data_IF_873362705865
#
_entry.id   IF_873362705865
#
_cell.length_a   1.000
_cell.length_b   1.000
_cell.length_c   1.000
_cell.angle_alpha   90.00
_cell.angle_beta   90.00
_cell.angle_gamma   90.00
#
_symmetry.space_group_name_H-M   'P 1'
#
loop_
_entity.id
_entity.type
_entity.pdbx_description
1 polymer ?
#
# COMPACT_ATOMS: atom_id res chain seq x y z
N UNK A 1 10.23 3.73 -22.35
CA UNK A 1 10.46 3.40 -21.34
C UNK A 1 10.41 1.33 -20.82
N UNK A 2 11.47 1.07 -20.98
CA UNK A 2 12.12 -0.24 -21.01
C UNK A 2 13.28 -0.58 -19.70
N UNK A 3 13.96 0.65 -19.04
CA UNK A 3 14.37 0.42 -18.11
C UNK A 3 13.98 0.33 -16.79
N UNK A 4 14.40 0.45 -15.70
CA UNK A 4 13.79 0.11 -14.18
C UNK A 4 13.32 1.67 -13.62
N UNK A 5 14.21 2.95 -14.58
CA UNK A 5 13.73 4.33 -14.06
C UNK A 5 14.49 5.34 -15.27
N UNK A 6 13.57 6.39 -15.62
CA UNK A 6 13.86 7.82 -16.09
C UNK A 6 15.10 8.10 -15.41
N UNK A 7 16.54 8.92 -16.16
CA UNK A 7 16.88 10.04 -15.52
C UNK A 7 16.51 11.11 -16.28
N UNK A 8 16.25 12.20 -16.06
CA UNK A 8 16.29 13.07 -17.07
C UNK A 8 17.05 13.71 -17.35
N UNK A 9 17.80 14.50 -18.04
CA UNK A 9 19.05 15.47 -19.15
C UNK A 9 19.07 16.65 -18.06
N UNK A 10 18.22 17.33 -18.01
CA UNK A 10 18.22 18.75 -17.30
C UNK A 10 16.69 18.68 -16.59
N UNK A 11 16.42 19.29 -15.20
CA UNK A 11 15.35 19.09 -14.25
C UNK A 11 13.99 19.37 -15.23
N UNK A 12 14.11 20.80 -16.34
CA UNK A 12 13.07 21.02 -16.86
C UNK A 12 12.71 20.14 -17.83
N UNK A 13 13.08 19.20 -18.20
CA UNK A 13 12.86 18.20 -18.86
C UNK A 13 11.72 16.90 -18.28
N UNK A 14 11.48 17.19 -16.68
CA UNK A 14 10.58 16.43 -16.33
C UNK A 14 9.16 16.59 -16.61
N UNK A 15 8.91 18.05 -16.74
CA UNK A 15 7.32 18.32 -17.05
C UNK A 15 7.02 18.27 -19.01
N UNK A 16 7.47 17.56 -19.48
CA UNK A 16 7.91 17.01 -20.81
C UNK A 16 7.06 15.63 -20.78
N UNK A 17 7.09 15.06 -19.30
CA UNK A 17 6.46 13.54 -19.90
C UNK A 17 5.70 13.13 -18.05
N UNK A 18 6.38 13.85 -17.52
CA UNK A 18 5.52 13.74 -15.68
C UNK A 18 4.70 15.02 -15.23
N UNK A 19 4.01 14.37 -14.69
CA UNK A 19 3.28 15.31 -13.82
C UNK A 19 3.88 15.72 -12.31
N UNK A 20 4.87 16.65 -12.49
CA UNK A 20 5.72 17.16 -11.66
C UNK A 20 4.78 18.54 -10.95
N UNK A 21 5.15 18.30 -9.13
CA UNK A 21 4.81 19.46 -8.48
C UNK A 21 6.17 20.15 -8.49
N UNK A 22 6.28 21.05 -7.74
CA UNK A 22 7.48 22.20 -6.64
C UNK A 22 7.83 21.28 -5.99
N UNK A 23 6.86 20.89 -4.55
CA UNK A 23 7.34 19.65 -3.94
C UNK A 23 8.11 18.00 -4.43
N UNK A 24 7.43 17.98 -5.43
CA UNK A 24 8.23 16.64 -5.92
C UNK A 24 9.48 17.03 -6.65
N UNK A 25 9.80 18.17 -6.81
CA UNK A 25 10.73 18.45 -7.87
C UNK A 25 11.98 19.03 -6.33
N UNK A 26 11.58 19.48 -5.35
CA UNK A 26 12.48 19.89 -4.02
C UNK A 26 12.91 18.25 -3.45
N UNK A 27 12.08 17.53 -3.89
CA UNK A 27 12.27 16.12 -2.95
C UNK A 27 13.28 15.18 -4.04
N UNK A 28 13.39 15.48 -5.16
CA UNK A 28 14.18 14.73 -6.14
C UNK A 28 15.04 15.60 -6.23
N UNK A 29 15.61 16.82 -5.92
CA UNK A 29 16.50 17.53 -5.65
C UNK A 29 17.34 17.90 -4.78
N UNK A 30 16.90 16.64 -3.59
CA UNK A 30 17.32 16.56 -2.24
C UNK A 30 18.94 15.76 -2.93
N UNK A 31 19.75 15.74 -1.68
CA UNK A 31 21.37 15.03 -1.28
C UNK A 31 21.19 14.07 -1.93
N UNK A 32 20.33 13.46 -1.59
CA UNK A 32 20.11 11.45 -1.58
C UNK A 32 19.24 11.19 -2.81
N UNK A 33 19.29 12.27 -3.50
CA UNK A 33 18.38 12.08 -5.42
C UNK A 33 17.40 10.71 -5.05
N UNK A 34 16.46 10.72 -4.68
CA UNK A 34 15.70 9.41 -4.30
C UNK A 34 15.03 8.87 -5.91
N UNK A 35 14.66 8.23 -5.71
CA UNK A 35 13.77 7.45 -6.94
C UNK A 35 12.61 7.71 -6.56
N UNK A 36 11.73 8.61 -7.21
CA UNK A 36 9.98 8.42 -7.23
C UNK A 36 9.32 8.37 -8.63
N UNK A 37 8.03 7.11 -8.37
CA UNK A 37 7.10 7.21 -9.10
C UNK A 37 6.22 8.65 -9.18
N UNK A 38 6.15 9.24 -10.52
CA UNK A 38 5.47 9.86 -10.90
C UNK A 38 4.31 9.38 -12.30
N UNK A 39 3.40 10.52 -11.86
CA UNK A 39 2.31 10.28 -12.79
C UNK A 39 2.44 10.36 -13.90
N UNK A 40 2.20 9.70 -15.37
CA UNK A 40 2.49 10.46 -16.74
C UNK A 40 1.45 11.71 -17.03
N UNK A 41 2.31 12.55 -17.53
CA UNK A 41 1.01 13.61 -18.86
C UNK A 41 -0.08 12.54 -19.40
N UNK A 42 -1.37 12.64 -19.18
CA UNK A 42 -2.52 12.54 -19.48
C UNK A 42 -1.80 12.72 -21.25
N UNK A 43 -1.58 13.83 -21.99
CA UNK A 43 -1.63 13.98 -23.32
C UNK A 43 -0.43 13.30 -23.89
N UNK A 44 0.80 13.26 -22.97
CA UNK A 44 1.95 12.52 -23.28
C UNK A 44 1.68 10.94 -23.52
N UNK A 45 0.55 10.56 -22.64
CA UNK A 45 0.70 8.85 -22.84
C UNK A 45 -0.69 8.34 -23.71
N UNK A 46 -1.64 9.76 -24.48
CA UNK A 46 -2.32 9.84 -25.06
C UNK A 46 -1.68 9.26 -26.25
N UNK A 47 -0.64 10.42 -26.88
CA UNK A 47 0.26 10.67 -28.15
C UNK A 47 1.29 9.37 -28.10
N UNK A 48 1.35 8.72 -26.94
CA UNK A 48 2.56 7.67 -27.11
C UNK A 48 1.94 6.49 -26.96
N UNK A 49 0.65 6.37 -26.87
CA UNK A 49 -0.17 5.45 -26.64
C UNK A 49 0.23 4.35 -25.48
N UNK A 50 0.07 4.58 -24.73
CA UNK A 50 0.75 4.26 -23.29
C UNK A 50 -0.26 3.40 -22.72
N UNK A 51 -0.12 2.41 -22.26
CA UNK A 51 -1.22 1.41 -21.37
C UNK A 51 -0.77 1.91 -19.56
N UNK A 52 -0.02 2.32 -19.03
CA UNK A 52 0.69 2.93 -17.90
C UNK A 52 0.80 3.92 -17.09
N UNK A 53 0.53 4.62 -16.05
CA UNK A 53 -0.22 5.68 -15.32
C UNK A 53 0.97 6.77 -15.30
N UNK A 54 2.13 5.85 -14.78
CA UNK A 54 2.91 5.82 -14.03
C UNK A 54 4.63 5.57 -14.04
N UNK A 55 5.74 6.06 -14.42
CA UNK A 55 6.82 5.83 -14.41
C UNK A 55 7.86 6.09 -13.20
N UNK A 56 8.69 5.45 -12.91
CA UNK A 56 9.89 5.39 -11.89
C UNK A 56 11.06 6.56 -12.40
N UNK A 57 11.50 7.90 -11.90
CA UNK A 57 12.24 8.70 -12.42
C UNK A 57 13.44 9.29 -11.00
N UNK A 58 14.57 9.55 -11.26
CA UNK A 58 15.50 9.81 -10.54
C UNK A 58 16.51 10.70 -11.31
N UNK A 59 16.70 11.74 -10.57
CA UNK A 59 18.27 12.52 -10.75
C UNK A 59 19.33 12.17 -10.88
N UNK A 60 20.58 12.86 -11.71
CA UNK A 60 21.68 12.10 -11.34
C UNK A 60 22.15 12.03 -10.40
N UNK A 61 23.08 11.32 -9.74
CA UNK A 61 23.68 11.04 -8.07
C UNK A 61 25.07 11.78 -8.38
N UNK A 62 25.25 11.48 -9.66
CA UNK A 62 26.97 11.95 -9.60
C UNK A 62 26.93 13.01 -11.25
N UNK A 63 28.18 13.54 -10.80
CA UNK A 63 28.64 14.74 -11.32
C UNK A 63 29.12 14.24 -12.45
N UNK A 64 29.13 12.92 -13.04
CA UNK A 64 29.57 12.30 -14.67
C UNK A 64 28.23 12.24 -15.37
N UNK A 65 27.15 11.50 -14.49
CA UNK A 65 25.79 11.33 -15.15
C UNK A 65 25.39 12.53 -15.36
N UNK A 66 24.88 13.90 -14.58
CA UNK A 66 24.85 14.92 -14.45
C UNK A 66 25.41 16.15 -15.42
N UNK A 67 26.58 15.91 -15.84
CA UNK A 67 27.44 16.71 -16.68
C UNK A 67 26.80 15.98 -18.27
N UNK A 68 27.13 14.63 -18.08
CA UNK A 68 26.37 14.12 -19.47
C UNK A 68 25.25 14.40 -20.18
N UNK A 69 24.17 14.19 -18.81
CA UNK A 69 22.73 14.99 -18.90
C UNK A 69 22.56 16.66 -19.58
N UNK A 70 23.43 17.12 -19.27
CA UNK A 70 23.48 18.55 -19.79
C UNK A 70 23.76 18.42 -20.87
N UNK A 71 24.37 18.09 -21.51
CA UNK A 71 25.70 17.63 -23.25
C UNK A 71 24.36 16.66 -23.91
N UNK A 72 23.99 16.15 -23.57
CA UNK A 72 22.71 15.14 -24.12
C UNK A 72 21.44 16.16 -24.37
N UNK A 73 21.02 16.82 -23.08
CA UNK A 73 20.05 18.30 -23.49
C UNK A 73 20.03 19.05 -23.91
N UNK A 74 21.44 20.06 -24.25
CA UNK A 74 21.77 20.66 -25.57
C UNK A 74 21.52 19.89 -27.20
N UNK A 75 21.55 18.32 -27.12
CA UNK A 75 21.25 17.83 -28.34
C UNK A 75 20.04 17.32 -28.15
N UNK A 76 18.87 17.64 -27.57
CA UNK A 76 17.70 17.32 -27.61
C UNK A 76 17.05 16.13 -26.99
N UNK A 77 17.80 15.09 -26.80
CA UNK A 77 17.79 14.39 -25.82
C UNK A 77 17.37 14.57 -23.79
N UNK A 78 15.79 14.25 -23.88
CA UNK A 78 15.19 14.88 -22.72
C UNK A 78 15.66 13.55 -21.42
N UNK A 79 15.64 13.01 -21.83
CA UNK A 79 15.76 11.67 -20.81
C UNK A 79 16.57 10.30 -21.20
N UNK A 80 17.20 9.77 -20.42
CA UNK A 80 17.87 8.52 -20.36
C UNK A 80 17.15 7.64 -19.77
N UNK A 81 17.46 6.57 -20.30
CA UNK A 81 16.71 4.95 -19.72
C UNK A 81 17.05 4.41 -18.96
N UNK A 82 17.23 3.89 -17.78
CA UNK A 82 18.54 3.61 -17.00
C UNK A 82 18.05 2.23 -16.74
N UNK A 83 18.81 1.10 -17.18
CA UNK A 83 18.41 -0.50 -17.00
C UNK A 83 19.49 -0.94 -15.70
N UNK A 84 19.41 -1.23 -14.83
CA UNK A 84 20.11 -2.10 -13.53
C UNK A 84 20.49 -3.06 -14.29
N UNK A 85 21.68 -3.52 -14.57
CA UNK A 85 22.55 -5.32 -14.45
C UNK A 85 23.07 -5.94 -13.67
N UNK A 86 23.35 -5.09 -12.66
CA UNK A 86 23.54 -5.65 -11.26
C UNK A 86 22.49 -4.75 -9.91
N UNK A 87 22.64 -5.14 -8.95
CA UNK A 87 21.90 -4.73 -7.82
C UNK A 87 22.71 -4.56 -6.66
N UNK A 88 23.39 -3.85 -5.86
CA UNK A 88 24.83 -3.89 -5.03
C UNK A 88 23.75 -3.72 -3.46
N UNK A 89 22.72 -2.35 -4.25
CA UNK A 89 21.94 -1.65 -2.71
C UNK A 89 20.85 -1.45 -3.35
N UNK A 90 19.05 -1.42 -2.22
CA UNK A 90 18.17 -0.86 -3.01
C UNK A 90 18.71 0.28 -3.12
N UNK A 91 17.55 1.12 -3.81
CA UNK A 91 17.05 2.16 -4.14
C UNK A 91 16.52 2.87 -3.14
N UNK A 92 17.21 4.49 -2.26
CA UNK A 92 16.47 5.23 -1.56
C UNK A 92 15.07 5.50 -1.89
N UNK A 93 14.03 4.84 -2.54
CA UNK A 93 12.76 5.14 -3.24
C UNK A 93 11.53 5.47 -1.98
N UNK A 94 10.88 6.51 -2.17
CA UNK A 94 9.96 7.63 -1.41
C UNK A 94 8.45 7.86 -2.34
N UNK A 95 8.00 7.73 -1.65
CA UNK A 95 6.81 8.72 -2.35
C UNK A 95 6.02 9.82 -1.45
N UNK A 96 5.59 10.87 -2.14
CA UNK A 96 5.14 11.90 -1.35
C UNK A 96 3.60 11.81 -1.09
N UNK A 97 3.23 12.16 -0.06
CA UNK A 97 1.65 12.47 0.50
C UNK A 97 1.46 13.68 1.24
N UNK A 98 0.86 14.74 0.13
CA UNK A 98 0.81 16.02 0.70
C UNK A 98 2.35 16.60 1.50
N UNK A 99 2.57 17.14 2.53
CA UNK A 99 3.39 17.81 3.13
C UNK A 99 4.35 16.33 3.31
N UNK A 100 4.24 14.52 3.70
CA UNK A 100 5.19 13.97 4.01
C UNK A 100 5.59 13.19 3.08
N UNK A 101 6.86 12.79 3.51
CA UNK A 101 7.97 12.07 2.83
C UNK A 101 7.75 10.57 3.27
N UNK A 102 7.17 9.50 2.26
CA UNK A 102 6.98 8.15 2.66
C UNK A 102 8.36 7.70 2.04
N UNK A 103 9.10 6.80 2.95
CA UNK A 103 9.94 6.53 2.78
C UNK A 103 9.86 4.54 2.23
N UNK A 104 9.99 4.20 0.98
CA UNK A 104 9.30 2.37 0.55
C UNK A 104 10.12 1.79 0.72
N UNK A 105 11.48 2.50 0.24
CA UNK A 105 12.67 1.63 0.13
C UNK A 105 14.07 2.33 0.43
N UNK A 106 15.30 1.52 0.64
CA UNK A 106 16.30 1.98 1.00
C UNK A 106 16.56 2.55 2.29
N UNK A 107 18.04 1.50 2.65
CA UNK A 107 18.33 2.13 4.13
C UNK A 107 19.48 3.10 4.77
N UNK A 108 19.25 3.86 3.76
CA UNK A 108 20.57 4.78 3.28
C UNK A 108 20.61 5.92 4.68
N UNK A 109 19.71 6.19 5.06
CA UNK A 109 19.39 7.66 5.62
C UNK A 109 19.05 6.97 7.77
N UNK A 110 18.71 5.94 7.51
CA UNK A 110 19.23 5.58 8.56
C UNK A 110 20.36 5.64 9.62
N UNK A 111 20.40 5.45 10.71
CA UNK A 111 21.44 5.22 11.56
C UNK A 111 22.37 3.86 11.43
N UNK A 112 23.27 4.49 11.21
CA UNK A 112 24.32 3.16 10.63
C UNK A 112 24.43 2.22 11.65
N UNK A 113 24.18 2.07 12.58
CA UNK A 113 24.41 0.67 13.59
C UNK A 113 23.02 0.06 14.04
N UNK A 114 22.00 0.84 13.61
CA UNK A 114 20.29 0.46 13.24
C UNK A 114 20.49 -0.69 12.39
N UNK A 115 20.98 0.08 10.94
CA UNK A 115 20.51 -0.33 9.99
C UNK A 115 21.26 -1.48 9.91
N UNK A 116 22.86 -1.98 10.52
CA UNK A 116 23.70 -3.35 10.92
C UNK A 116 22.78 -4.03 12.14
N UNK A 117 21.92 -3.22 12.93
CA UNK A 117 21.22 -4.08 13.53
C UNK A 117 20.58 -5.11 12.80
N UNK A 118 19.22 -4.52 12.23
CA UNK A 118 18.42 -4.66 11.75
C UNK A 118 18.68 -5.85 10.33
N UNK A 119 19.75 -5.90 10.01
CA UNK A 119 20.23 -6.79 9.10
C UNK A 119 21.19 -7.79 9.16
N UNK A 120 21.16 -7.84 10.62
CA UNK A 120 22.21 -8.69 11.26
C UNK A 120 21.17 -9.41 11.47
N UNK A 121 19.54 -9.44 11.31
CA UNK A 121 18.47 -10.32 12.36
C UNK A 121 18.10 -11.58 11.04
N UNK A 122 18.21 -12.80 11.58
CA UNK A 122 16.75 -13.61 11.03
C UNK A 122 15.97 -13.14 10.14
N UNK A 123 14.90 -12.43 11.02
CA UNK A 123 14.08 -11.83 10.92
C UNK A 123 14.35 -10.46 10.47
N UNK A 124 14.41 -9.59 9.35
CA UNK A 124 14.75 -8.34 9.08
C UNK A 124 13.64 -7.25 9.39
N UNK A 125 12.35 -8.19 9.08
CA UNK A 125 11.47 -6.93 9.48
C UNK A 125 10.98 -6.96 10.64
N UNK A 126 10.80 -7.64 11.64
CA UNK A 126 10.67 -7.71 12.86
C UNK A 126 11.89 -6.91 13.77
N UNK A 127 12.88 -7.27 13.17
CA UNK A 127 13.91 -6.02 13.65
C UNK A 127 14.02 -4.79 13.39
N UNK A 128 13.30 -4.29 12.25
CA UNK A 128 12.82 -3.16 11.76
C UNK A 128 12.22 -2.44 12.58
N UNK A 129 11.14 -3.10 13.01
CA UNK A 129 9.83 -3.10 13.94
C UNK A 129 10.38 -2.50 14.96
N UNK A 130 11.12 -3.50 15.62
CA UNK A 130 11.35 -3.59 16.90
C UNK A 130 12.24 -2.34 17.28
N UNK A 131 12.98 -1.92 15.91
CA UNK A 131 14.11 -0.54 15.96
C UNK A 131 13.45 0.95 16.12
N UNK A 132 12.08 0.77 15.55
CA UNK A 132 10.70 1.70 15.74
C UNK A 132 10.37 1.85 16.98
N UNK A 133 10.02 0.60 17.34
CA UNK A 133 9.46 0.78 18.94
C UNK A 133 9.88 0.97 19.64
N UNK A 134 11.20 0.78 19.64
CA UNK A 134 12.85 1.47 20.62
C UNK A 134 12.48 2.79 20.95
N UNK A 135 12.03 3.73 20.18
CA UNK A 135 11.92 5.07 20.06
C UNK A 135 11.14 5.29 21.08
N UNK A 136 9.95 4.88 21.41
CA UNK A 136 8.65 5.23 21.63
C UNK A 136 8.58 4.94 22.98
N UNK A 137 7.54 5.67 23.80
CA UNK A 137 7.00 5.45 25.19
C UNK A 137 5.83 4.05 24.68
N UNK A 138 5.61 3.09 26.22
CA UNK A 138 5.10 2.47 25.99
C UNK A 138 3.43 2.19 25.75
N UNK A 139 3.12 3.60 25.07
CA UNK A 139 1.74 3.98 25.16
C UNK A 139 1.65 3.86 23.56
N UNK A 140 2.62 3.73 22.55
CA UNK A 140 2.17 3.93 21.24
C UNK A 140 1.76 2.96 20.19
N UNK A 141 0.26 3.10 19.86
CA UNK A 141 -0.16 1.87 19.05
C UNK A 141 0.34 1.70 17.66
N UNK A 142 1.25 0.52 17.40
CA UNK A 142 1.89 0.12 16.58
C UNK A 142 0.95 -0.41 15.14
N UNK A 143 0.84 0.28 14.36
CA UNK A 143 -0.03 -0.18 12.79
C UNK A 143 1.04 -0.81 11.78
N UNK A 144 1.49 -1.81 11.80
CA UNK A 144 2.19 -2.76 10.62
C UNK A 144 1.34 -2.94 9.52
N UNK A 145 1.14 -2.50 8.52
CA UNK A 145 0.31 -3.43 7.31
C UNK A 145 1.05 -3.82 6.38
N UNK A 146 1.35 -5.01 5.87
CA UNK A 146 2.39 -6.04 5.19
C UNK A 146 1.52 -6.21 4.19
N UNK A 147 2.13 -6.19 2.54
CA UNK A 147 1.54 -7.06 1.41
C UNK A 147 2.50 -8.94 2.19
N UNK A 148 3.81 -8.93 2.47
CA UNK A 148 4.21 -10.04 2.41
C UNK A 148 4.42 -10.49 3.59
N UNK A 149 4.03 -9.86 4.83
CA UNK A 149 4.32 -10.70 6.51
C UNK A 149 2.86 -10.61 6.75
N UNK A 150 2.60 -10.83 7.59
CA UNK A 150 1.10 -10.82 8.71
C UNK A 150 1.30 -9.84 9.15
N UNK A 151 -0.31 -8.73 9.35
CA UNK A 151 -0.09 -7.41 10.10
C UNK A 151 0.27 -7.78 11.42
N UNK A 152 0.37 -6.78 11.99
CA UNK A 152 0.86 -6.03 13.33
C UNK A 152 0.26 -5.01 14.01
N UNK A 153 -1.06 -5.49 14.59
CA UNK A 153 -1.59 -4.50 15.60
C UNK A 153 -0.91 -4.34 16.72
N UNK A 154 -0.09 -3.78 16.97
CA UNK A 154 1.10 -3.97 18.62
C UNK A 154 0.50 -2.84 19.67
N UNK A 155 0.55 -2.83 20.80
CA UNK A 155 0.06 -2.20 22.00
C UNK A 155 0.80 -2.85 23.08
N UNK A 156 1.53 -2.05 23.55
CA UNK A 156 2.68 -2.09 25.11
C UNK A 156 3.97 -3.06 24.47
N UNK A 157 4.41 -2.49 23.13
CA UNK A 157 5.40 -3.27 22.66
C UNK A 157 5.34 -5.16 22.62
N UNK A 158 4.27 -5.70 23.26
CA UNK A 158 4.38 -7.12 23.11
C UNK A 158 2.87 -7.46 22.20
N UNK A 159 1.62 -6.90 22.82
CA UNK A 159 0.02 -8.01 22.64
C UNK A 159 0.18 -7.23 21.17
N UNK A 160 -0.15 -8.50 19.96
CA UNK A 160 -0.79 -7.91 18.74
C UNK A 160 -2.04 -8.29 19.16
N UNK A 161 -3.05 -7.14 18.15
CA UNK A 161 -4.52 -7.36 18.80
C UNK A 161 -5.20 -7.89 17.53
N UNK A 162 -4.09 -8.37 16.35
CA UNK A 162 -4.99 -8.84 15.29
C UNK A 162 -4.89 -9.86 15.26
N UNK A 163 -6.28 -10.88 14.98
CA UNK A 163 -6.41 -12.29 15.23
C UNK A 163 -6.70 -12.51 13.67
N UNK A 164 -6.18 -12.64 12.60
CA UNK A 164 -7.31 -12.86 11.38
C UNK A 164 -6.17 -14.42 10.95
N UNK A 165 -7.21 -14.75 10.59
CA UNK A 165 -7.03 -16.46 9.60
C UNK A 165 -7.70 -16.65 8.39
N UNK A 166 -7.32 -16.18 7.09
CA UNK A 166 -8.01 -16.29 5.80
C UNK A 166 -8.01 -17.79 5.74
N UNK A 167 -8.89 -17.50 4.33
CA UNK A 167 -9.06 -19.48 4.04
C UNK A 167 -8.06 -19.79 3.12
N UNK A 168 -7.85 -21.12 2.83
CA UNK A 168 -7.42 -21.66 2.34
C UNK A 168 -7.28 -22.42 0.99
N UNK A 169 -9.03 -22.18 0.82
CA UNK A 169 -9.67 -22.79 -0.48
C UNK A 169 -11.08 -21.78 -0.11
N UNK A 170 -11.81 -21.35 -1.22
CA UNK A 170 -12.70 -20.67 -1.78
C UNK A 170 -13.71 -21.94 -0.92
N UNK A 171 -13.75 -22.76 -1.11
CA UNK A 171 -14.73 -23.96 -0.11
C UNK A 171 -15.15 -23.48 1.54
N UNK A 172 -14.28 -23.40 1.40
CA UNK A 172 -13.58 -22.75 3.58
C UNK A 172 -14.64 -21.93 4.10
N UNK A 173 -14.19 -20.52 2.97
CA UNK A 173 -14.97 -19.62 2.34
C UNK A 173 -16.50 -19.45 2.87
N UNK A 174 -16.43 -20.44 1.33
CA UNK A 174 -18.17 -20.27 1.55
C UNK A 174 -18.76 -21.49 2.75
N UNK A 175 -18.10 -22.64 3.30
CA UNK A 175 -18.60 -23.17 4.79
C UNK A 175 -18.75 -21.96 5.69
N UNK A 176 -18.06 -20.66 5.95
CA UNK A 176 -17.91 -20.02 7.10
C UNK A 176 -19.14 -18.89 6.47
N UNK A 177 -19.17 -18.70 5.37
CA UNK A 177 -20.90 -17.65 5.03
C UNK A 177 -21.67 -18.32 5.35
N UNK A 178 -21.80 -19.35 5.34
CA UNK A 178 -22.96 -20.15 5.09
C UNK A 178 -23.55 -20.97 6.74
N UNK A 179 -22.25 -20.26 7.82
CA UNK A 179 -22.77 -20.69 9.26
C UNK A 179 -24.01 -20.25 9.79
N UNK A 180 -24.65 -19.43 9.09
CA UNK A 180 -25.87 -18.13 9.46
C UNK A 180 -26.86 -18.14 8.50
N UNK A 181 -27.99 -18.14 7.99
CA UNK A 181 -29.14 -18.17 7.40
C UNK A 181 -29.13 -16.87 6.89
N UNK A 182 -28.66 -16.13 7.29
CA UNK A 182 -28.53 -14.52 6.16
C UNK A 182 -27.37 -15.07 5.49
N UNK A 183 -26.22 -15.53 5.48
CA UNK A 183 -25.27 -15.66 4.63
C UNK A 183 -25.30 -16.73 3.65
N UNK A 184 -26.01 -18.15 4.32
CA UNK A 184 -26.33 -18.98 3.75
C UNK A 184 -27.58 -18.44 2.10
N UNK A 185 -28.32 -17.24 2.73
CA UNK A 185 -29.16 -16.88 1.64
C UNK A 185 -28.25 -16.03 0.57
N UNK A 186 -27.74 -15.03 1.17
CA UNK A 186 -26.70 -14.37 0.47
C UNK A 186 -26.08 -14.70 -0.81
N UNK A 187 -25.42 -16.39 -0.22
CA UNK A 187 -24.27 -17.15 -0.92
C UNK A 187 -25.26 -17.34 -2.42
N UNK A 188 -26.40 -18.10 -1.89
CA UNK A 188 -27.51 -18.69 -2.66
C UNK A 188 -27.75 -17.57 -3.84
N UNK A 189 -28.26 -16.49 -3.42
CA UNK A 189 -28.42 -15.23 -4.51
C UNK A 189 -27.64 -14.89 -5.26
N UNK A 190 -25.90 -14.58 -4.78
CA UNK A 190 -24.63 -14.42 -5.45
C UNK A 190 -24.56 -15.76 -6.63
N UNK A 191 -24.62 -16.73 -6.30
CA UNK A 191 -24.22 -17.99 -7.02
C UNK A 191 -25.70 -17.93 -8.43
N UNK A 192 -26.58 -17.33 -8.55
CA UNK A 192 -27.42 -17.10 -9.65
C UNK A 192 -26.82 -16.41 -10.33
N UNK A 193 -26.45 -15.15 -9.95
CA UNK A 193 -26.03 -13.91 -10.84
C UNK A 193 -24.59 -13.56 -11.03
N UNK A 194 -23.73 -14.14 -10.34
CA UNK A 194 -22.08 -14.77 -10.18
C UNK A 194 -21.61 -15.76 -10.16
N UNK A 195 -20.46 -16.18 -11.09
CA UNK A 195 -19.82 -17.51 -10.97
C UNK A 195 -18.94 -17.47 -9.60
N UNK A 196 -19.20 -18.32 -8.37
CA UNK A 196 -18.30 -18.65 -7.31
C UNK A 196 -16.95 -19.32 -8.26
N UNK A 197 -16.08 -18.53 -7.00
CA UNK A 197 -14.39 -19.03 -7.47
C UNK A 197 -14.39 -20.90 -6.54
N UNK A 198 -13.72 -21.11 -7.39
CA UNK A 198 -13.39 -22.71 -6.78
C UNK A 198 -12.07 -23.18 -6.81
N UNK A 199 -11.03 -22.35 -6.18
CA UNK A 199 -9.73 -22.47 -6.41
C UNK A 199 -9.06 -22.37 -4.99
N UNK A 200 -7.63 -22.87 -4.55
CA UNK A 200 -6.60 -22.50 -3.12
C UNK A 200 -6.13 -21.57 -3.84
N UNK A 201 -5.94 -21.08 -2.21
CA UNK A 201 -5.68 -19.80 -1.85
C UNK A 201 -3.62 -20.25 -1.20
N UNK A 202 -2.80 -19.01 -1.40
CA UNK A 202 -2.22 -19.45 -0.91
C UNK A 202 -2.16 -17.62 -0.84
N UNK A 203 -2.07 -17.75 1.04
CA UNK A 203 -2.59 -16.11 1.62
C UNK A 203 -1.28 -15.83 2.55
N UNK A 204 -1.00 -15.26 2.46
CA UNK A 204 -0.85 -14.38 4.57
C UNK A 204 -1.83 -13.74 5.41
N UNK A 205 -2.11 -13.96 6.41
CA UNK A 205 -3.30 -13.38 6.99
C UNK A 205 -2.63 -12.30 7.39
N UNK A 206 -2.78 -11.07 6.32
CA UNK A 206 -2.67 -9.73 6.29
C UNK A 206 -3.87 -9.24 5.59
N UNK A 207 -4.23 -7.79 5.54
CA UNK A 207 -5.48 -7.11 4.96
C UNK A 207 -5.36 -7.10 3.61
N UNK A 208 -3.62 -7.12 2.74
CA UNK A 208 -3.43 -7.23 1.60
C UNK A 208 -3.95 -8.48 1.05
N UNK A 209 -4.01 -9.63 2.05
CA UNK A 209 -5.14 -10.85 1.32
C UNK A 209 -5.66 -10.97 0.95
N UNK A 210 -6.87 -10.14 2.24
CA UNK A 210 -7.73 -9.78 2.23
C UNK A 210 -8.62 -9.25 1.40
N UNK A 211 -7.66 -8.22 0.71
CA UNK A 211 -8.35 -6.99 -0.45
C UNK A 211 -8.06 -7.95 -1.84
N UNK A 212 -6.53 -9.03 -1.71
CA UNK A 212 -6.73 -10.00 -2.92
C UNK A 212 -8.29 -10.54 -3.01
N UNK A 213 -8.66 -11.27 -2.00
CA UNK A 213 -9.81 -11.82 -2.26
C UNK A 213 -11.10 -10.90 -2.48
N UNK A 214 -11.21 -9.40 -2.07
CA UNK A 214 -12.17 -9.13 -2.82
C UNK A 214 -12.14 -8.66 -3.91
N UNK A 215 -10.80 -8.22 -4.45
CA UNK A 215 -10.53 -7.88 -5.69
C UNK A 215 -10.80 -9.22 -6.74
N UNK A 216 -10.82 -10.77 -6.39
CA UNK A 216 -10.96 -11.88 -7.07
C UNK A 216 -12.82 -11.90 -7.04
N UNK A 217 -13.03 -11.99 -6.08
CA UNK A 217 -14.61 -11.75 -5.97
C UNK A 217 -15.33 -10.69 -6.81
N UNK A 218 -14.39 -9.59 -7.12
CA UNK A 218 -15.00 -8.28 -8.03
C UNK A 218 -14.74 -8.63 -9.58
N UNK A 219 -13.77 -9.70 -9.73
CA UNK A 219 -13.86 -10.23 -11.09
C UNK A 219 -12.34 -9.14 -11.76
N UNK A 220 -11.81 -8.66 -10.78
CA UNK A 220 -10.63 -7.77 -11.17
C UNK A 220 -9.47 -8.73 -12.00
N UNK A 221 -9.20 -9.46 -11.61
CA UNK A 221 -8.56 -10.95 -12.74
C UNK A 221 -8.64 -12.34 -12.13
N UNK A 222 -8.12 -12.65 -12.79
CA UNK A 222 -7.88 -14.22 -12.49
C UNK A 222 -6.97 -14.57 -11.83
N UNK A 223 -6.14 -14.40 -11.70
CA UNK A 223 -4.78 -14.33 -10.94
C UNK A 223 -4.86 -13.22 -9.49
N UNK A 224 -5.28 -14.00 -8.10
CA UNK A 224 -5.64 -13.23 -6.81
C UNK A 224 -5.12 -11.78 -6.42
N UNK A 225 -3.42 -12.41 -6.68
CA UNK A 225 -2.77 -10.99 -6.25
C UNK A 225 -2.76 -10.08 -7.32
N UNK A 226 -2.65 -10.30 -8.67
CA UNK A 226 -3.03 -9.17 -9.73
C UNK A 226 -4.54 -8.41 -9.66
N UNK A 227 -5.40 -9.32 -9.20
CA UNK A 227 -6.77 -8.54 -8.40
C UNK A 227 -6.75 -7.70 -7.47
N UNK A 228 -6.13 -8.15 -6.18
CA UNK A 228 -5.61 -7.24 -5.63
C UNK A 228 -4.86 -5.82 -5.92
N UNK A 229 -4.05 -6.23 -6.71
CA UNK A 229 -3.18 -4.71 -6.93
C UNK A 229 -3.76 -3.97 -8.19
N UNK A 230 -5.12 -4.42 -8.79
CA UNK A 230 -5.43 -3.53 -9.83
C UNK A 230 -6.65 -2.81 -8.46
N UNK A 231 -7.54 -3.89 -7.53
CA UNK A 231 -8.09 -2.49 -6.56
C UNK A 231 -7.62 -2.10 -5.57
N UNK A 232 -6.45 -2.41 -5.34
CA UNK A 232 -5.40 -0.93 -4.54
C UNK A 232 -5.37 0.28 -5.44
N UNK A 233 -4.89 -0.03 -6.94
CA UNK A 233 -4.55 1.04 -7.85
C UNK A 233 -5.77 1.57 -8.07
N UNK A 234 -6.77 0.78 -8.33
CA UNK A 234 -8.80 1.75 -8.57
C UNK A 234 -8.68 2.70 -7.62
N UNK A 235 -8.22 2.01 -6.25
CA UNK A 235 -8.42 2.86 -5.23
C UNK A 235 -7.83 4.37 -4.90
N UNK A 236 -6.23 4.01 -5.59
CA UNK A 236 -5.08 5.06 -5.31
C UNK A 236 -5.56 6.19 -6.60
N UNK A 237 -6.11 5.61 -7.40
CA UNK A 237 -6.29 6.51 -8.86
C UNK A 237 -7.94 7.48 -8.47
N UNK A 238 -8.36 7.12 -7.86
CA UNK A 238 -9.96 6.98 -6.80
C UNK A 238 -10.44 8.57 -6.49
N UNK A 239 -11.26 9.51 -7.67
CA UNK A 239 -11.66 10.40 -7.08
C UNK A 239 -13.20 10.73 -6.45
N UNK A 240 -13.33 9.74 -5.98
CA UNK A 240 -14.89 9.57 -5.55
C UNK A 240 -14.63 10.37 -4.06
N UNK A 241 -15.44 10.92 -3.51
CA UNK A 241 -15.45 11.48 -2.11
C UNK A 241 -15.18 10.46 -1.03
N UNK A 242 -16.39 9.03 -1.23
CA UNK A 242 -16.27 8.11 -0.73
C UNK A 242 -17.07 6.86 -1.55
N UNK A 243 -16.49 5.93 -1.16
CA UNK A 243 -17.01 4.30 -1.18
C UNK A 243 -18.25 3.71 -0.50
N UNK A 244 -18.88 2.62 -0.90
CA UNK A 244 -19.64 2.12 0.01
C UNK A 244 -19.40 1.08 1.13
N UNK A 245 -19.68 1.21 2.07
CA UNK A 245 -19.10 0.73 3.47
C UNK A 245 -19.44 -0.94 3.34
N UNK A 246 -17.58 -0.96 3.54
CA UNK A 246 -17.45 -2.81 3.66
C UNK A 246 -17.27 -2.96 4.55
N UNK A 247 -17.73 -3.75 5.50
CA UNK A 247 -18.10 -4.12 7.05
C UNK A 247 -16.34 -4.98 7.30
N UNK A 248 -15.65 -4.39 8.48
CA UNK A 248 -14.09 -4.69 8.92
C UNK A 248 -14.76 -4.90 9.85
N UNK A 249 -14.65 -5.89 10.70
CA UNK A 249 -15.66 -6.52 12.19
C UNK A 249 -14.63 -7.64 12.91
N UNK A 250 -14.80 -7.62 14.14
CA UNK A 250 -14.08 -8.44 14.66
C UNK A 250 -15.94 -9.47 15.65
N UNK A 251 -15.43 -10.73 15.62
CA UNK A 251 -16.04 -11.94 16.46
C UNK A 251 -15.91 -11.07 18.17
N UNK A 252 -17.05 -11.78 18.79
CA UNK A 252 -17.44 -12.22 20.02
C UNK A 252 -15.53 -12.33 20.96
N UNK A 253 -15.15 -13.61 20.14
CA UNK A 253 -13.61 -14.14 20.86
C UNK A 253 -12.54 -12.87 20.67
N UNK A 254 -13.02 -11.60 19.87
CA UNK A 254 -12.10 -10.62 19.36
C UNK A 254 -11.35 -11.18 17.99
N UNK A 255 -11.33 -12.34 17.37
CA UNK A 255 -10.50 -12.62 16.07
C UNK A 255 -11.23 -11.98 14.75
N UNK A 256 -10.62 -11.57 14.03
CA UNK A 256 -11.10 -11.13 12.75
C UNK A 256 -12.26 -11.47 11.98
N UNK A 257 -13.36 -10.87 11.26
CA UNK A 257 -14.22 -11.70 10.68
C UNK A 257 -14.36 -11.17 9.06
N UNK A 258 -13.44 -11.99 8.70
CA UNK A 258 -13.10 -11.94 7.30
C UNK A 258 -14.12 -12.10 6.57
N UNK A 259 -15.32 -13.01 6.72
CA UNK A 259 -16.35 -13.29 5.90
C UNK A 259 -17.37 -12.12 5.76
N UNK A 260 -17.60 -11.35 6.68
CA UNK A 260 -18.36 -9.92 6.91
C UNK A 260 -17.68 -9.01 5.85
N UNK A 261 -16.26 -8.86 5.54
CA UNK A 261 -15.88 -8.17 4.15
C UNK A 261 -16.08 -8.16 3.09
N UNK A 262 -16.34 -9.94 3.20
CA UNK A 262 -16.69 -10.37 1.44
C UNK A 262 -18.16 -10.52 0.98
N UNK A 263 -19.17 -10.68 2.30
CA UNK A 263 -20.49 -10.53 2.40
C UNK A 263 -20.38 -9.43 2.03
N UNK A 264 -20.00 -8.03 2.23
CA UNK A 264 -20.41 -6.80 2.46
C UNK A 264 -20.08 -6.68 0.64
N UNK A 265 -18.98 -7.10 0.18
CA UNK A 265 -18.46 -7.08 -1.36
C UNK A 265 -19.77 -7.71 -2.12
N UNK A 266 -20.26 -8.48 -1.87
CA UNK A 266 -20.81 -9.84 -2.37
C UNK A 266 -22.19 -9.06 -2.72
N UNK A 267 -22.84 -8.48 -1.49
CA UNK A 267 -24.16 -7.62 -1.49
C UNK A 267 -24.35 -6.26 -2.28
N UNK A 268 -23.21 -5.76 -2.02
CA UNK A 268 -23.19 -4.50 -3.42
C UNK A 268 -23.03 -4.61 -4.71
N UNK A 269 -22.33 -6.27 -5.67
CA UNK A 269 -22.06 -6.42 -6.08
C UNK A 269 -24.08 -7.07 -7.07
N UNK A 270 -24.14 -7.80 -5.75
CA UNK A 270 -25.85 -7.98 -5.86
C UNK A 270 -26.83 -6.67 -6.24
N UNK A 271 -26.51 -5.81 -5.32
CA UNK A 271 -27.14 -4.11 -5.73
C UNK A 271 -26.77 -3.13 -6.82
N UNK A 272 -25.75 -4.10 -7.55
CA UNK A 272 -25.52 -3.36 -8.77
C UNK A 272 -24.60 -2.41 -9.00
N UNK A 273 -23.94 -2.28 -7.95
CA UNK A 273 -22.93 -0.96 -7.21
C UNK A 273 -21.58 -1.52 -8.26
N UNK A 274 -21.15 -0.32 -8.90
CA UNK A 274 -19.89 -0.30 -9.65
C UNK A 274 -18.38 -1.10 -9.09
N UNK A 275 -17.80 -1.88 -9.44
CA UNK A 275 -16.53 -2.45 -9.03
C UNK A 275 -15.69 -1.67 -7.97
N UNK A 276 -15.48 0.04 -8.91
CA UNK A 276 -14.36 0.91 -8.46
C UNK A 276 -14.88 1.52 -6.75
N UNK A 277 -16.17 1.66 -6.57
CA UNK A 277 -17.02 1.96 -6.05
C UNK A 277 -16.30 1.00 -4.42
N UNK A 278 -16.94 -0.32 -5.10
CA UNK A 278 -16.48 -1.16 -4.25
C UNK A 278 -14.81 -1.75 -3.33
N UNK A 279 -14.42 -1.09 -4.77
CA UNK A 279 -12.77 -1.31 -4.71
C UNK A 279 -12.34 -0.04 -3.78
N UNK A 280 -12.41 1.22 -3.84
CA UNK A 280 -12.58 2.28 -2.84
C UNK A 280 -13.19 1.99 -1.78
N UNK A 281 -14.17 1.60 -1.44
CA UNK A 281 -14.70 1.34 -0.34
C UNK A 281 -14.42 0.49 0.84
N UNK A 282 -13.98 -0.70 0.27
CA UNK A 282 -13.04 -1.57 0.45
C UNK A 282 -12.09 -0.66 1.33
N UNK A 283 -10.72 0.11 0.75
CA UNK A 283 -9.62 0.49 1.05
C UNK A 283 -9.99 1.87 2.05
N UNK A 284 -11.33 2.54 2.02
CA UNK A 284 -11.44 3.10 2.88
C UNK A 284 -12.22 2.87 4.02
N UNK A 285 -13.15 1.66 3.84
CA UNK A 285 -13.86 1.29 5.57
C UNK A 285 -12.02 0.46 6.08
N UNK A 286 -11.41 -0.02 5.71
CA UNK A 286 -10.01 -0.33 6.40
C UNK A 286 -9.92 0.53 7.55
N UNK A 287 -9.27 1.85 6.85
CA UNK A 287 -8.83 2.97 7.59
C UNK A 287 -9.78 3.36 8.37
N UNK A 288 -11.41 3.36 8.29
CA UNK A 288 -12.12 3.57 9.29
C UNK A 288 -12.32 2.28 10.64
N UNK A 289 -12.12 1.11 10.44
CA UNK A 289 -11.66 -0.23 11.31
C UNK A 289 -10.80 0.05 11.76
N UNK A 290 -9.59 0.48 11.51
CA UNK A 290 -8.25 1.19 12.13
C UNK A 290 -7.97 2.38 12.54
N UNK A 291 -8.88 3.28 12.75
CA UNK A 291 -9.43 4.51 13.27
C UNK A 291 -10.56 4.32 14.86
N UNK A 292 -11.41 3.10 14.60
CA UNK A 292 -12.45 2.82 15.38
C UNK A 292 -11.28 1.44 16.23
N UNK A 293 -10.61 1.37 16.07
CA UNK A 293 -9.44 0.62 16.56
C UNK A 293 -9.17 1.03 17.73
N UNK A 294 -8.30 2.18 17.03
CA UNK A 294 -7.26 3.29 17.75
C UNK A 294 -8.21 4.02 18.85
N UNK A 295 -9.41 4.41 18.20
CA UNK A 295 -10.08 5.29 19.24
C UNK A 295 -10.87 4.83 20.75
N UNK A 296 -10.38 3.29 20.60
CA UNK A 296 -10.99 2.36 21.15
C UNK A 296 -10.20 2.68 22.59
N UNK A 297 -8.46 2.20 21.76
CA UNK A 297 -7.38 1.95 22.58
C UNK A 297 -6.89 3.49 23.60
N UNK A 298 -7.24 4.32 22.84
CA UNK A 298 -7.43 5.93 23.14
C UNK A 298 -8.50 5.83 24.55
N UNK A 299 -10.02 5.65 24.44
CA UNK A 299 -10.56 5.98 25.48
C UNK A 299 -9.77 5.13 26.38
N UNK A 300 -9.60 4.06 26.26
CA UNK A 300 -9.13 2.93 27.68
C UNK A 300 -7.92 3.55 27.99
N UNK A 301 -7.03 4.73 27.45
CA UNK A 301 -5.95 5.08 27.87
C UNK A 301 -4.67 4.17 27.77
N UNK A 302 -4.90 3.15 26.94
CA UNK A 302 -3.99 2.10 26.57
C UNK A 302 -2.89 2.20 25.48
N UNK A 303 -3.60 3.62 24.74
CA UNK A 303 -2.61 4.33 23.99
C UNK A 303 -2.86 5.88 23.81
N UNK A 304 -1.73 6.27 23.26
CA UNK A 304 -1.51 7.92 23.16
C UNK A 304 -1.37 8.45 21.87
N UNK A 305 -0.65 7.48 21.06
CA UNK A 305 -0.38 8.09 19.69
C UNK A 305 -0.25 6.84 19.13
N UNK A 306 -0.36 7.00 17.62
CA UNK A 306 -0.67 5.47 16.43
C UNK A 306 1.09 6.06 15.77
N UNK A 307 1.62 4.76 15.14
CA UNK A 307 2.95 4.70 14.43
C UNK A 307 2.26 3.68 13.27
N UNK A 308 2.31 4.54 12.04
CA UNK A 308 2.08 4.10 10.80
C UNK A 308 3.08 3.15 9.96
N UNK A 309 3.05 2.02 9.48
CA UNK A 309 4.16 1.33 9.15
C UNK A 309 3.79 0.35 8.21
N UNK A 310 4.94 -0.23 6.74
CA UNK A 310 4.37 -1.68 6.42
C UNK A 310 4.28 -1.58 4.95
N UNK A 311 4.29 -2.31 4.08
CA UNK A 311 4.41 -1.98 2.51
C UNK A 311 3.04 -2.26 1.70
N UNK A 312 1.88 -2.16 2.43
CA UNK A 312 0.43 -1.96 2.28
C UNK A 312 0.23 -0.91 2.17
N UNK A 313 0.83 0.39 3.03
CA UNK A 313 0.66 1.85 3.18
C UNK A 313 1.51 2.45 2.22
N UNK A 314 2.11 1.58 1.31
CA UNK A 314 2.61 2.73 -0.09
C UNK A 314 1.64 2.95 -1.15
N UNK A 315 0.25 2.38 -0.71
CA UNK A 315 -0.98 2.78 -1.40
C UNK A 315 -1.82 3.70 -1.42
N UNK A 316 -1.44 5.21 -1.86
CA UNK A 316 -1.99 6.47 -1.27
C UNK A 316 -2.99 6.11 -0.72
N UNK A 317 -4.58 5.75 -1.27
CA UNK A 317 -5.77 5.73 -0.98
C UNK A 317 -5.98 5.26 0.32
N UNK A 318 -5.00 4.19 0.73
CA UNK A 318 -4.63 3.51 2.08
C UNK A 318 -4.32 4.49 3.30
N UNK A 319 -3.25 4.93 3.05
CA UNK A 319 -2.29 5.98 3.70
C UNK A 319 -2.64 7.06 3.94
N UNK A 320 -3.48 8.01 2.77
CA UNK A 320 -4.42 8.68 3.26
C UNK A 320 -5.36 8.98 4.25
N UNK A 321 -6.19 7.88 3.57
CA UNK A 321 -7.61 7.40 4.56
C UNK A 321 -7.18 7.64 5.59
N UNK A 322 -5.77 6.49 6.46
CA UNK A 322 -5.49 6.31 7.64
C UNK A 322 -4.95 7.24 8.11
N UNK A 323 -4.34 8.20 7.66
CA UNK A 323 -3.33 9.52 8.34
C UNK A 323 -4.78 10.65 8.68
N UNK A 324 -5.55 10.67 7.72
CA UNK A 324 -6.73 11.90 7.99
C UNK A 324 -7.50 11.30 9.13
N UNK A 325 -7.67 9.86 9.12
CA UNK A 325 -8.90 9.81 10.49
C UNK A 325 -7.75 8.68 11.58
N UNK A 326 -6.85 8.90 11.58
CA UNK A 326 -6.16 8.34 13.27
C UNK A 326 -5.46 9.86 13.74
N UNK A 327 -6.25 10.46 14.97
CA UNK A 327 -5.61 11.43 15.57
C UNK A 327 -4.36 11.00 16.43
N UNK A 328 -3.14 12.29 16.20
CA UNK A 328 -2.18 11.86 17.24
C UNK A 328 -1.38 11.07 16.59
N UNK A 329 -1.20 10.58 14.77
CA UNK A 329 -0.25 9.48 14.51
C UNK A 329 0.87 10.08 13.55
N UNK A 330 1.88 9.06 13.34
CA UNK A 330 2.98 9.28 12.84
C UNK A 330 3.32 8.38 11.94
N UNK A 331 3.99 8.81 10.75
CA UNK A 331 4.30 8.12 9.70
C UNK A 331 5.74 7.04 10.18
N UNK A 332 6.17 6.21 9.81
CA UNK A 332 7.30 5.51 10.00
C UNK A 332 8.79 6.37 9.57
N UNK A 333 9.52 7.01 9.83
CA UNK A 333 10.59 7.17 9.40
C UNK A 333 11.73 5.91 9.17
N UNK A 334 11.18 4.90 9.44
CA UNK A 334 11.76 3.83 8.62
C UNK A 334 11.19 3.12 7.58
N UNK A 335 11.79 2.74 6.31
CA UNK A 335 11.27 2.56 5.49
C UNK A 335 10.00 1.37 5.18
N UNK A 336 9.00 1.04 4.48
CA UNK A 336 8.23 0.36 4.95
C UNK A 336 8.36 -0.96 4.03
N UNK A 337 9.54 -1.09 3.20
CA UNK A 337 9.76 -2.29 2.64
C UNK A 337 11.22 -2.74 3.33
N UNK A 338 11.91 -3.90 3.43
CA UNK A 338 13.16 -4.11 4.03
C UNK A 338 14.06 -4.94 2.35
#
# INVERSE_FOLDING_TARGET
FIGDFLLPCDIKAINSVFVCSNENLKLLASLEKPLMKLRLNAMFRKNHNLDFNDFKIRLARDLFCFALGLKLFENEYKFLSVKKIEEYQKDFYISALDEQVVVLEGFEFINAKARELIFSKEDKNMARISYLVSRYKEKAFILELSKDDEDILLINKELNLLKLCLPKHSKELYEEIQKDEIGARLLENFAKEFPLLNESFELKNNFYSLLCLVGRVLNLDENLHKAGEKLLKIADESKMPRGVKIDYRLKEDKSFDYTRTLRSTMSFMLAGVDSANIAYGAVESLAYFLRDTYDDLREKKQSEMALISGSLLEHKALLRNTLKHLKNCQLSDVPLRI
#
